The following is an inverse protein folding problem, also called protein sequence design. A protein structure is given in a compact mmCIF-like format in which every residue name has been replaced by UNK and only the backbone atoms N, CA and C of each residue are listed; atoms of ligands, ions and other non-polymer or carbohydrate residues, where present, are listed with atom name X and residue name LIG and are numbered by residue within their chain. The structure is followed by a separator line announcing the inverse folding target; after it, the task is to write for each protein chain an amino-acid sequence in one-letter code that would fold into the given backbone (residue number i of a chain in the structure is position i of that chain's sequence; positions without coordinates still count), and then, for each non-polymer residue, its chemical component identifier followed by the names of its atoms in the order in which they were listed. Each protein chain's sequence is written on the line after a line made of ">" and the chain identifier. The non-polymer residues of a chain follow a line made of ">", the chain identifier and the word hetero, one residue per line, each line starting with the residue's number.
data_IF_636820408541
#
_entry.id   IF_636820408541
#
_cell.length_a   1.000
_cell.length_b   1.000
_cell.length_c   1.000
_cell.angle_alpha   90.00
_cell.angle_beta   90.00
_cell.angle_gamma   90.00
#
_symmetry.space_group_name_H-M   'P 1'
#
loop_
_entity.id
_entity.type
_entity.pdbx_description
1 polymer ?
#
# COMPACT_ATOMS: atom_id res chain seq x y z
N UNK A 1 -29.29 23.39 52.47
CA UNK A 1 -28.40 23.22 51.86
C UNK A 1 -27.90 22.24 50.83
N UNK A 2 -28.59 21.33 50.59
CA UNK A 2 -27.93 20.04 49.55
C UNK A 2 -28.87 19.81 48.43
N UNK A 3 -29.32 20.48 48.07
CA UNK A 3 -30.40 20.39 46.38
C UNK A 3 -29.31 21.27 45.34
N UNK A 4 -28.09 22.45 46.19
CA UNK A 4 -27.38 22.71 45.14
C UNK A 4 -26.46 22.21 44.47
N UNK A 5 -25.92 21.09 45.24
CA UNK A 5 -24.57 20.66 44.28
C UNK A 5 -24.76 19.35 43.30
N UNK A 6 -26.17 19.30 43.02
CA UNK A 6 -26.31 18.14 42.33
C UNK A 6 -26.39 18.87 40.64
N UNK A 7 -26.84 19.84 40.41
CA UNK A 7 -27.31 20.39 39.50
C UNK A 7 -25.89 20.73 38.50
N UNK A 8 -24.74 21.65 39.76
CA UNK A 8 -23.13 22.06 39.31
C UNK A 8 -23.02 20.75 38.34
N UNK A 9 -23.19 19.60 38.92
CA UNK A 9 -22.00 18.61 37.94
C UNK A 9 -22.73 17.43 36.71
N UNK A 10 -24.33 18.14 36.87
CA UNK A 10 -24.78 18.11 35.27
C UNK A 10 -24.45 18.70 34.41
N UNK A 11 -24.30 20.10 35.27
CA UNK A 11 -23.92 21.49 33.72
C UNK A 11 -22.32 20.96 33.54
N UNK A 12 -21.61 20.65 33.77
CA UNK A 12 -20.44 20.54 33.79
C UNK A 12 -20.01 18.86 32.82
N UNK A 13 -20.74 17.95 32.70
CA UNK A 13 -20.94 16.90 31.67
C UNK A 13 -21.52 17.40 30.33
N UNK A 14 -22.01 18.28 30.53
CA UNK A 14 -22.72 18.62 28.74
C UNK A 14 -21.85 19.94 28.10
N UNK A 15 -21.09 20.25 28.88
CA UNK A 15 -20.23 21.67 28.52
C UNK A 15 -19.26 20.87 27.84
N UNK A 16 -18.79 20.25 28.52
CA UNK A 16 -17.19 19.31 27.74
C UNK A 16 -17.35 18.83 26.46
N UNK A 17 -18.91 18.23 25.76
CA UNK A 17 -18.95 17.57 24.72
C UNK A 17 -18.49 18.53 23.39
N UNK A 18 -18.91 19.66 23.72
CA UNK A 18 -18.90 20.74 22.51
C UNK A 18 -17.51 21.49 22.00
N UNK A 19 -16.35 21.12 23.33
CA UNK A 19 -15.13 21.63 23.15
C UNK A 19 -14.02 21.09 22.37
N UNK A 20 -14.41 20.09 22.11
CA UNK A 20 -13.46 19.00 21.26
C UNK A 20 -13.40 18.97 19.88
N UNK A 21 -14.09 19.69 19.38
CA UNK A 21 -14.58 19.47 17.60
C UNK A 21 -13.54 20.34 16.91
N UNK A 22 -12.71 21.67 17.50
CA UNK A 22 -12.58 22.49 17.30
C UNK A 22 -10.82 23.39 17.80
N UNK A 23 -9.88 22.05 16.86
CA UNK A 23 -8.84 22.93 16.44
C UNK A 23 -7.47 21.95 16.19
N UNK A 24 -7.62 21.54 14.86
CA UNK A 24 -6.67 20.46 14.51
C UNK A 24 -5.64 21.29 13.38
N UNK A 25 -5.38 22.52 13.27
CA UNK A 25 -4.52 23.40 12.40
C UNK A 25 -3.03 22.81 13.12
N UNK A 26 -2.36 22.23 12.21
CA UNK A 26 -0.88 21.85 12.32
C UNK A 26 0.32 22.96 11.84
N UNK A 27 0.30 24.32 12.02
CA UNK A 27 1.45 24.93 11.69
C UNK A 27 2.77 24.03 12.02
N UNK A 28 3.72 24.07 10.75
CA UNK A 28 4.92 23.59 10.83
C UNK A 28 5.84 24.68 10.55
N UNK A 29 6.72 25.20 11.31
CA UNK A 29 7.79 25.76 10.96
C UNK A 29 8.93 26.02 12.09
N UNK A 30 9.91 25.91 11.54
CA UNK A 30 10.87 25.48 11.45
C UNK A 30 12.44 25.12 12.23
N UNK A 31 13.23 23.97 12.03
CA UNK A 31 14.25 23.27 12.39
C UNK A 31 15.65 24.11 12.27
N UNK A 32 16.31 23.96 13.18
CA UNK A 32 17.86 24.16 13.48
C UNK A 32 18.47 23.82 14.10
N UNK A 33 20.14 23.23 14.82
CA UNK A 33 20.64 21.89 15.09
C UNK A 33 21.17 22.37 16.11
N UNK A 34 21.47 20.85 16.64
CA UNK A 34 23.26 21.24 17.78
C UNK A 34 22.86 19.68 18.22
N UNK A 35 24.33 19.14 16.66
CA UNK A 35 25.72 18.88 17.25
C UNK A 35 25.30 17.61 18.55
N UNK A 36 26.23 16.71 18.24
CA UNK A 36 27.09 15.58 19.24
C UNK A 36 28.08 15.21 18.55
N UNK A 37 29.51 15.43 18.92
CA UNK A 37 30.92 14.82 18.03
C UNK A 37 30.79 13.60 18.35
N UNK A 38 31.62 12.48 17.15
CA UNK A 38 32.17 11.55 16.66
C UNK A 38 33.69 11.56 18.15
N UNK A 39 33.75 10.32 18.82
CA UNK A 39 35.48 9.96 19.08
C UNK A 39 35.53 9.08 18.38
N UNK A 40 36.63 8.51 17.95
CA UNK A 40 37.31 7.09 17.29
C UNK A 40 38.50 7.15 18.65
N UNK A 41 38.13 5.83 18.92
CA UNK A 41 39.35 5.34 19.72
C UNK A 41 40.19 4.09 18.97
N UNK A 42 41.68 4.18 18.87
CA UNK A 42 42.27 3.45 18.23
C UNK A 42 43.14 2.26 19.28
N UNK A 43 42.77 1.49 19.43
CA UNK A 43 43.88 0.46 20.68
C UNK A 43 44.88 -0.32 20.04
N UNK A 44 45.87 -0.15 19.88
CA UNK A 44 47.04 -1.07 19.47
C UNK A 44 47.19 -1.81 20.58
N UNK A 45 47.14 -3.55 20.59
CA UNK A 45 47.69 -4.14 21.36
C UNK A 45 48.99 -4.98 20.77
N UNK A 46 49.87 -5.15 21.79
CA UNK A 46 51.16 -5.50 21.54
C UNK A 46 51.09 -7.34 21.53
N UNK A 47 52.11 -7.93 20.89
CA UNK A 47 52.77 -9.28 20.32
C UNK A 47 53.57 -9.65 21.88
N UNK A 48 52.94 -10.50 22.22
CA UNK A 48 53.49 -11.49 23.25
C UNK A 48 53.94 -12.79 23.00
N UNK A 49 55.16 -13.08 22.22
CA UNK A 49 55.83 -14.26 21.61
C UNK A 49 55.98 -15.67 22.79
N UNK A 50 55.15 -16.47 22.22
CA UNK A 50 55.00 -17.65 23.75
C UNK A 50 55.49 -18.77 22.67
N UNK A 51 57.09 -19.79 22.57
CA UNK A 51 57.40 -20.61 21.86
C UNK A 51 56.96 -21.88 22.82
N UNK A 52 56.22 -22.76 22.17
CA UNK A 52 56.00 -24.55 22.41
C UNK A 52 55.64 -25.24 21.09
N UNK A 53 56.67 -26.12 21.57
CA UNK A 53 56.66 -27.49 20.26
C UNK A 53 55.57 -28.70 20.40
N UNK A 54 55.82 -29.41 18.95
CA UNK A 54 55.42 -30.56 19.01
C UNK A 54 53.21 -30.91 18.57
N UNK A 55 53.70 -31.57 17.79
CA UNK A 55 53.79 -32.99 16.78
C UNK A 55 54.04 -32.23 15.43
N UNK A 56 54.32 -33.22 14.59
CA UNK A 56 54.16 -33.57 13.51
C UNK A 56 53.00 -33.38 12.81
N UNK A 57 52.41 -32.48 11.33
CA UNK A 57 50.56 -33.18 11.36
C UNK A 57 50.68 -34.23 10.21
N UNK A 58 49.56 -34.87 10.69
CA UNK A 58 49.28 -35.98 9.07
C UNK A 58 48.26 -35.74 8.61
N UNK A 59 48.58 -35.51 7.05
CA UNK A 59 48.22 -34.96 6.27
C UNK A 59 46.90 -35.89 5.87
N UNK A 60 45.50 -35.54 6.17
CA UNK A 60 44.77 -36.41 5.72
C UNK A 60 44.07 -35.80 4.48
N UNK A 61 44.08 -36.07 2.99
CA UNK A 61 43.56 -34.81 1.78
C UNK A 61 42.22 -35.22 1.70
N UNK A 62 41.35 -34.38 2.42
CA UNK A 62 40.05 -33.98 2.45
C UNK A 62 39.35 -33.63 0.89
N UNK A 63 38.29 -34.45 0.00
CA UNK A 63 38.01 -33.98 -0.84
C UNK A 63 37.52 -32.60 -0.96
N UNK A 64 37.76 -31.76 -1.97
CA UNK A 64 36.97 -30.58 -2.05
C UNK A 64 35.76 -30.65 -2.49
N UNK A 65 34.84 -30.34 -1.11
CA UNK A 65 33.05 -29.69 -1.25
C UNK A 65 32.99 -28.72 -1.64
N UNK A 66 31.98 -28.96 -2.97
CA UNK A 66 31.89 -28.06 -3.80
C UNK A 66 31.02 -26.29 -2.71
N UNK A 67 31.61 -25.16 -3.41
CA UNK A 67 30.82 -23.87 -2.47
C UNK A 67 29.49 -24.03 -2.56
N UNK A 68 28.13 -23.77 -1.91
CA UNK A 68 26.96 -23.90 -2.16
C UNK A 68 27.39 -22.26 -3.67
N UNK A 69 26.47 -22.80 -4.40
CA UNK A 69 25.76 -22.15 -5.32
C UNK A 69 25.15 -20.75 -4.84
N UNK A 70 25.73 -19.75 -5.01
CA UNK A 70 24.51 -18.23 -4.52
C UNK A 70 22.87 -18.72 -5.32
N UNK A 71 22.24 -18.67 -4.22
CA UNK A 71 20.60 -18.46 -4.92
C UNK A 71 20.70 -17.45 -5.58
N UNK A 72 19.73 -17.67 -6.46
CA UNK A 72 19.33 -17.26 -7.55
C UNK A 72 18.50 -15.60 -6.72
N UNK A 73 19.41 -14.90 -7.24
CA UNK A 73 19.07 -13.45 -6.36
C UNK A 73 17.22 -13.06 -7.03
N UNK A 74 16.26 -12.85 -6.05
CA UNK A 74 15.09 -12.82 -7.10
C UNK A 74 14.86 -11.82 -7.82
N UNK A 75 14.65 -12.13 -8.75
CA UNK A 75 14.92 -10.43 -9.83
C UNK A 75 13.86 -9.13 -9.20
N UNK A 76 15.04 -8.13 -8.86
CA UNK A 76 14.10 -7.06 -8.40
C UNK A 76 13.27 -6.83 -9.18
N UNK A 77 12.07 -6.51 -8.42
CA UNK A 77 10.63 -5.92 -8.80
C UNK A 77 10.92 -5.00 -9.43
N UNK A 78 10.58 -4.19 -10.91
CA UNK A 78 10.94 -3.03 -11.24
C UNK A 78 10.10 -2.45 -11.12
N UNK A 79 9.71 -1.17 -10.58
CA UNK A 79 8.57 -0.47 -10.60
C UNK A 79 8.44 0.20 -11.90
N UNK A 80 7.08 0.30 -12.84
CA UNK A 80 6.60 1.04 -13.54
C UNK A 80 6.51 2.23 -13.22
N UNK A 81 7.54 3.36 -14.15
CA UNK A 81 7.07 4.85 -13.74
C UNK A 81 7.22 5.25 -15.20
N UNK A 82 5.95 6.10 -15.32
CA UNK A 82 5.99 7.07 -16.17
C UNK A 82 5.03 8.41 -16.57
N UNK A 83 4.83 8.58 -17.68
CA UNK A 83 3.75 10.20 -17.92
C UNK A 83 3.50 9.98 -19.11
N UNK A 84 2.13 11.15 -19.63
CA UNK A 84 1.85 10.97 -20.68
C UNK A 84 2.18 12.19 -21.20
N UNK A 85 2.71 12.71 -22.16
CA UNK A 85 2.67 14.24 -22.32
C UNK A 85 2.52 14.38 -23.82
N UNK A 86 1.37 15.39 -24.17
CA UNK A 86 0.95 16.04 -25.15
C UNK A 86 0.98 17.61 -25.13
N UNK A 87 1.89 18.29 -26.78
CA UNK A 87 1.61 19.49 -26.43
C UNK A 87 2.64 19.97 -25.64
N UNK A 88 3.93 19.42 -24.89
CA UNK A 88 4.68 19.84 -23.81
C UNK A 88 3.46 19.83 -22.34
N UNK A 89 2.85 19.10 -22.36
CA UNK A 89 1.94 19.48 -20.74
C UNK A 89 1.72 18.17 -20.61
N UNK A 90 1.89 17.44 -19.36
CA UNK A 90 1.80 16.15 -18.85
C UNK A 90 0.80 15.98 -18.30
N UNK A 91 -0.36 15.45 -18.65
CA UNK A 91 -1.37 14.90 -18.34
C UNK A 91 -1.68 13.68 -17.70
N UNK A 92 -0.85 12.84 -17.70
CA UNK A 92 -0.87 11.24 -16.58
C UNK A 92 0.22 11.05 -16.20
N UNK A 93 -0.04 10.99 -14.84
CA UNK A 93 1.25 10.45 -14.44
C UNK A 93 0.93 8.88 -13.84
N UNK A 94 1.95 8.03 -13.58
CA UNK A 94 1.74 6.64 -12.86
C UNK A 94 3.24 6.26 -12.23
N UNK A 95 3.12 5.63 -11.23
CA UNK A 95 4.02 4.94 -10.55
C UNK A 95 3.54 3.64 -9.92
N UNK A 96 3.76 2.60 -10.12
CA UNK A 96 3.09 1.02 -9.79
C UNK A 96 4.51 0.00 -9.81
N UNK A 97 3.77 -0.70 -9.21
CA UNK A 97 4.36 -2.48 -9.86
C UNK A 97 2.86 -3.42 -9.77
N UNK A 98 2.80 -4.31 -10.47
CA UNK A 98 1.60 -5.04 -10.73
C UNK A 98 1.96 -6.54 -11.45
N UNK A 99 1.15 -7.42 -10.42
CA UNK A 99 0.93 -8.85 -11.08
C UNK A 99 -0.99 -8.89 -11.98
N UNK A 100 -0.68 -9.76 -12.47
CA UNK A 100 -1.81 -10.46 -13.07
C UNK A 100 -2.05 -11.68 -12.47
N UNK A 101 -3.12 -12.26 -12.35
CA UNK A 101 -3.66 -13.57 -11.29
C UNK A 101 -4.65 -13.96 -12.77
N UNK A 102 -4.33 -15.07 -13.64
CA UNK A 102 -5.30 -15.39 -14.69
C UNK A 102 -5.51 -17.06 -14.11
N UNK A 103 -6.83 -17.11 -14.26
CA UNK A 103 -7.44 -18.60 -14.12
C UNK A 103 -7.41 -19.08 -15.45
N UNK A 104 -7.05 -20.55 -15.47
CA UNK A 104 -6.95 -21.20 -17.15
C UNK A 104 -7.19 -22.30 -16.41
N UNK A 105 -8.19 -23.29 -17.88
CA UNK A 105 -8.24 -24.70 -17.87
C UNK A 105 -6.86 -25.22 -18.40
N UNK A 106 -6.62 -26.80 -17.57
CA UNK A 106 -5.31 -27.38 -18.32
C UNK A 106 -6.16 -28.74 -19.09
N UNK A 107 -5.59 -29.66 -20.00
CA UNK A 107 -5.55 -30.39 -21.01
C UNK A 107 -6.80 -31.39 -20.44
N UNK A 108 -6.60 -31.57 -18.52
CA UNK A 108 -7.44 -32.55 -18.08
C UNK A 108 -8.78 -31.58 -17.19
N UNK A 109 -9.28 -30.83 -17.86
CA UNK A 109 -10.78 -29.80 -17.11
C UNK A 109 -10.13 -29.35 -15.22
N UNK A 110 -9.24 -29.45 -15.25
CA UNK A 110 -8.46 -28.59 -13.94
C UNK A 110 -7.92 -26.94 -14.53
N UNK A 111 -8.68 -26.02 -13.01
CA UNK A 111 -8.20 -25.01 -12.97
C UNK A 111 -7.15 -24.98 -12.59
N UNK A 112 -6.61 -24.10 -12.98
CA UNK A 112 -4.69 -23.82 -12.18
C UNK A 112 -5.03 -21.94 -12.63
N UNK A 113 -4.56 -21.53 -11.88
CA UNK A 113 -3.71 -19.93 -11.71
C UNK A 113 -2.72 -19.78 -11.85
N UNK A 114 -1.99 -18.90 -13.38
CA UNK A 114 -0.85 -18.03 -12.92
C UNK A 114 -1.13 -16.63 -13.05
N UNK A 115 0.70 -16.46 -12.07
CA UNK A 115 0.77 -15.29 -11.48
C UNK A 115 1.86 -14.54 -12.67
N UNK A 116 1.52 -13.53 -13.33
CA UNK A 116 2.11 -12.59 -14.11
C UNK A 116 2.96 -11.93 -13.45
N UNK A 117 3.73 -11.24 -13.36
CA UNK A 117 4.50 -9.88 -12.70
C UNK A 117 4.81 -8.84 -13.94
N UNK A 118 4.54 -7.98 -13.46
CA UNK A 118 4.63 -6.90 -14.64
C UNK A 118 5.57 -6.00 -13.45
N UNK A 119 6.93 -5.11 -14.29
CA UNK A 119 7.26 -5.90 -16.50
C UNK A 119 7.73 -7.04 -16.20
N UNK A 120 8.00 -7.86 -17.46
CA UNK A 120 7.48 -8.68 -17.71
C UNK A 120 9.42 -8.47 -18.06
N UNK A 121 10.36 -9.34 -18.32
CA UNK A 121 11.72 -9.51 -17.84
C UNK A 121 12.23 -8.43 -19.09
N UNK A 122 12.83 -7.16 -19.27
CA UNK A 122 13.10 -6.09 -20.45
C UNK A 122 11.72 -6.04 -21.60
N UNK A 123 11.77 -4.73 -21.77
CA UNK A 123 10.78 -4.00 -22.82
C UNK A 123 9.71 -3.92 -22.76
N UNK A 124 9.19 -2.65 -21.51
CA UNK A 124 7.62 -2.28 -22.11
C UNK A 124 7.66 -1.14 -23.13
N UNK A 125 7.24 -1.08 -24.63
CA UNK A 125 7.21 -0.05 -25.22
C UNK A 125 7.06 1.49 -24.06
N UNK A 126 7.34 2.25 -24.11
CA UNK A 126 6.75 3.83 -23.51
C UNK A 126 5.44 3.93 -23.79
N UNK A 127 4.62 4.50 -22.70
CA UNK A 127 3.08 4.57 -22.94
C UNK A 127 2.76 5.69 -24.62
N UNK A 128 1.80 4.96 -25.35
CA UNK A 128 1.26 5.46 -26.16
C UNK A 128 -0.02 6.03 -25.29
N UNK A 129 -0.22 7.13 -24.88
CA UNK A 129 -0.93 7.95 -24.40
C UNK A 129 -2.24 9.53 -25.18
N UNK A 130 -3.06 9.76 -24.45
CA UNK A 130 -4.01 10.33 -25.25
C UNK A 130 -4.22 11.49 -23.95
N UNK A 131 -4.28 13.17 -24.18
CA UNK A 131 -4.93 14.23 -22.95
C UNK A 131 -6.13 14.91 -23.84
N UNK A 132 -7.33 14.40 -23.46
CA UNK A 132 -8.06 14.71 -23.60
C UNK A 132 -9.32 15.29 -22.78
N UNK A 133 -9.95 16.39 -22.63
CA UNK A 133 -10.64 16.63 -21.75
C UNK A 133 -11.93 16.23 -21.11
N UNK A 134 -12.34 14.81 -21.90
CA UNK A 134 -12.98 13.74 -20.99
C UNK A 134 -12.42 12.70 -20.59
N UNK A 135 -12.01 12.04 -21.46
CA UNK A 135 -11.04 10.97 -21.12
C UNK A 135 -9.43 11.24 -21.62
N UNK A 136 -8.45 10.51 -20.48
CA UNK A 136 -7.30 9.90 -20.68
C UNK A 136 -6.78 8.68 -20.20
N UNK A 137 -5.40 8.52 -21.35
CA UNK A 137 -5.47 6.89 -21.46
C UNK A 137 -3.95 6.74 -21.13
N UNK A 138 -4.06 5.72 -20.89
CA UNK A 138 -1.91 5.26 -20.99
C UNK A 138 -2.06 3.63 -21.52
N UNK A 139 -1.26 3.36 -22.82
CA UNK A 139 -1.67 1.84 -22.98
C UNK A 139 -0.06 1.54 -22.77
N UNK A 140 0.54 0.30 -22.08
CA UNK A 140 1.77 -0.70 -21.46
C UNK A 140 1.52 -1.51 -22.71
N UNK A 141 2.48 -1.40 -23.76
CA UNK A 141 3.05 -2.99 -24.42
C UNK A 141 4.13 -3.53 -24.29
N UNK A 142 3.74 -4.91 -25.07
CA UNK A 142 4.68 -5.80 -24.37
C UNK A 142 5.29 -5.89 -26.47
N UNK A 143 6.64 -5.23 -26.55
CA UNK A 143 7.35 -5.35 -27.79
C UNK A 143 7.59 -6.82 -28.48
N UNK A 144 7.69 -7.79 -27.63
CA UNK A 144 7.65 -9.32 -27.68
C UNK A 144 6.54 -9.32 -28.59
N UNK A 145 6.45 -10.29 -29.48
CA UNK A 145 5.51 -10.99 -30.28
C UNK A 145 5.04 -12.43 -29.65
N UNK A 146 6.37 -12.98 -29.23
CA UNK A 146 6.09 -14.22 -28.17
C UNK A 146 5.56 -14.08 -26.31
N UNK A 147 5.56 -13.18 -26.33
CA UNK A 147 5.12 -12.84 -24.67
C UNK A 147 3.43 -13.32 -24.55
N UNK A 148 3.07 -13.82 -23.97
CA UNK A 148 1.83 -14.08 -23.11
C UNK A 148 1.44 -12.54 -23.28
N UNK A 149 1.46 -11.34 -22.18
CA UNK A 149 1.33 -10.53 -21.90
C UNK A 149 1.77 -9.80 -23.40
N UNK A 150 0.45 -8.69 -23.92
CA UNK A 150 0.43 -7.91 -24.95
C UNK A 150 0.11 -6.98 -24.82
N UNK A 151 -0.82 -6.12 -23.80
CA UNK A 151 -1.02 -4.97 -23.45
C UNK A 151 -1.96 -4.65 -22.36
N UNK A 152 -1.78 -3.71 -21.62
CA UNK A 152 -2.73 -3.18 -20.67
C UNK A 152 -2.75 -1.88 -21.31
N UNK A 153 -4.30 -1.34 -21.06
CA UNK A 153 -4.95 0.07 -21.07
C UNK A 153 -5.79 0.80 -20.13
N UNK A 154 -4.93 1.64 -19.49
CA UNK A 154 -5.61 2.13 -18.31
C UNK A 154 -6.28 3.55 -18.72
N UNK A 155 -8.22 3.89 -18.72
CA UNK A 155 -8.45 4.75 -19.26
C UNK A 155 -8.79 5.81 -17.51
N UNK A 156 -9.12 7.14 -17.60
CA UNK A 156 -9.05 7.82 -16.89
C UNK A 156 -10.15 8.54 -17.34
N UNK A 157 -11.71 8.42 -16.55
CA UNK A 157 -12.21 9.82 -16.45
C UNK A 157 -12.71 10.90 -15.70
N UNK A 158 -12.79 12.01 -15.65
CA UNK A 158 -13.24 13.39 -14.84
C UNK A 158 -14.72 13.67 -15.09
N UNK A 159 -15.48 14.20 -13.97
CA UNK A 159 -17.05 14.94 -13.48
C UNK A 159 -16.15 16.18 -13.35
N UNK A 160 -17.16 16.74 -12.78
CA UNK A 160 -16.79 18.32 -12.19
C UNK A 160 -15.36 18.57 -11.62
N UNK A 161 -15.66 18.13 -10.27
CA UNK A 161 -14.88 17.84 -8.71
C UNK A 161 -13.58 16.63 -8.90
N UNK A 162 -14.40 15.48 -9.49
CA UNK A 162 -13.12 13.82 -9.56
C UNK A 162 -12.98 13.77 -10.40
N UNK A 163 -11.80 12.59 -10.62
CA UNK A 163 -11.00 12.09 -11.60
C UNK A 163 -11.09 10.23 -11.00
N UNK A 164 -11.50 9.31 -11.81
CA UNK A 164 -11.57 8.14 -11.49
C UNK A 164 -10.82 7.02 -12.69
N UNK A 165 -10.47 5.84 -11.85
CA UNK A 165 -9.94 5.17 -13.37
C UNK A 165 -11.50 4.41 -13.75
N UNK A 166 -12.01 4.90 -15.02
CA UNK A 166 -13.08 4.60 -16.03
C UNK A 166 -13.10 2.92 -16.25
N UNK A 167 -11.98 2.23 -16.66
CA UNK A 167 -11.47 1.30 -17.34
C UNK A 167 -9.96 0.79 -17.31
N UNK A 168 -9.72 -0.55 -16.95
CA UNK A 168 -8.39 -1.15 -17.53
C UNK A 168 -8.93 -2.25 -18.08
N UNK A 169 -8.16 -2.51 -19.71
CA UNK A 169 -8.62 -3.10 -20.48
C UNK A 169 -7.31 -4.15 -20.89
N UNK A 170 -6.88 -5.13 -20.70
CA UNK A 170 -5.73 -6.17 -20.82
C UNK A 170 -6.19 -7.34 -22.18
N UNK A 171 -5.22 -7.33 -22.60
CA UNK A 171 -4.69 -7.88 -24.09
C UNK A 171 -3.26 -8.95 -23.49
N UNK A 172 -4.04 -10.50 -23.99
CA UNK A 172 -3.15 -11.31 -23.77
C UNK A 172 -3.42 -12.56 -24.69
N UNK A 173 -2.44 -13.59 -24.42
CA UNK A 173 -2.36 -14.62 -25.32
C UNK A 173 -1.94 -15.97 -24.46
N UNK A 174 -2.52 -17.08 -24.08
CA UNK A 174 -1.74 -18.40 -23.62
C UNK A 174 -1.05 -18.87 -24.28
N UNK A 175 0.28 -18.77 -23.92
CA UNK A 175 1.27 -19.71 -23.97
C UNK A 175 1.66 -21.15 -22.61
N UNK A 176 2.66 -21.74 -23.65
CA UNK A 176 3.11 -23.05 -23.02
C UNK A 176 3.72 -23.19 -21.68
N UNK A 177 4.81 -21.86 -22.25
CA UNK A 177 5.35 -21.23 -21.04
C UNK A 177 5.48 -20.99 -19.88
N UNK A 178 4.24 -19.99 -20.08
CA UNK A 178 3.54 -19.11 -18.70
C UNK A 178 2.13 -20.08 -18.36
N UNK A 179 1.63 -20.93 -19.08
CA UNK A 179 0.46 -21.88 -18.19
C UNK A 179 0.74 -23.19 -18.59
N UNK A 180 1.31 -23.23 -17.67
CA UNK A 180 1.77 -24.95 -17.91
C UNK A 180 0.32 -26.07 -18.17
N UNK A 181 0.62 -27.33 -18.57
CA UNK A 181 -0.73 -27.93 -19.02
C UNK A 181 -1.73 -27.26 -19.38
N UNK A 182 -1.69 -26.20 -20.28
CA UNK A 182 -2.85 -25.41 -20.24
C UNK A 182 -3.64 -26.22 -21.62
N UNK A 183 -4.65 -26.32 -21.74
CA UNK A 183 -5.61 -26.90 -22.96
C UNK A 183 -5.10 -26.53 -24.58
N UNK A 184 -4.35 -27.14 -25.02
CA UNK A 184 -4.27 -27.04 -26.23
C UNK A 184 -4.84 -26.58 -27.50
N UNK A 185 -6.16 -26.09 -26.87
CA UNK A 185 -7.06 -25.46 -27.84
C UNK A 185 -7.40 -23.89 -27.28
N UNK A 186 -6.74 -23.95 -26.47
CA UNK A 186 -6.37 -22.21 -25.86
C UNK A 186 -5.55 -21.68 -26.00
N UNK A 187 -4.36 -22.45 -26.79
CA UNK A 187 -2.71 -21.62 -26.74
C UNK A 187 -3.12 -20.46 -28.16
N UNK A 188 -2.48 -19.59 -28.17
CA UNK A 188 -2.44 -18.41 -29.18
C UNK A 188 -3.55 -18.15 -29.10
N UNK A 189 -4.58 -18.25 -28.41
CA UNK A 189 -5.93 -17.71 -28.36
C UNK A 189 -5.69 -16.32 -27.80
N UNK A 190 -5.96 -15.21 -28.43
CA UNK A 190 -6.02 -14.12 -28.24
C UNK A 190 -7.02 -13.43 -27.22
N UNK A 191 -7.03 -13.07 -25.75
CA UNK A 191 -8.18 -12.77 -24.94
C UNK A 191 -8.18 -11.19 -24.32
N UNK A 192 -9.18 -10.79 -24.68
CA UNK A 192 -9.37 -9.29 -24.26
C UNK A 192 -10.44 -9.07 -23.21
N UNK A 193 -10.05 -8.70 -21.90
CA UNK A 193 -10.67 -8.56 -21.05
C UNK A 193 -10.24 -7.39 -20.17
N UNK A 194 -12.01 -6.68 -20.90
CA UNK A 194 -12.58 -5.09 -20.13
C UNK A 194 -12.67 -5.04 -19.23
N UNK A 195 -12.18 -4.56 -18.22
CA UNK A 195 -12.77 -4.06 -16.36
C UNK A 195 -13.16 -2.95 -16.52
N UNK A 196 -14.23 -2.36 -16.64
CA UNK A 196 -15.38 -1.21 -16.85
C UNK A 196 -16.32 -1.00 -15.99
N UNK A 197 -16.87 -1.99 -15.36
CA UNK A 197 -17.96 -1.92 -14.46
C UNK A 197 -17.84 -1.40 -12.63
N UNK A 198 -18.12 -0.80 -12.30
CA UNK A 198 -17.48 -0.62 -10.73
C UNK A 198 -16.37 -1.39 -10.45
N UNK A 199 -15.09 -0.81 -11.02
CA UNK A 199 -14.18 -1.30 -10.25
C UNK A 199 -13.89 -0.65 -8.65
N UNK A 200 -13.61 -2.23 -8.23
CA UNK A 200 -13.55 -2.19 -6.51
C UNK A 200 -12.08 -2.57 -6.64
N UNK A 201 -11.53 -1.37 -5.26
CA UNK A 201 -12.51 -0.47 -4.56
C UNK A 201 -11.95 0.50 -5.35
N UNK A 202 -12.81 1.87 -5.05
CA UNK A 202 -12.93 3.07 -5.59
C UNK A 202 -11.86 3.98 -5.75
N UNK A 203 -11.41 4.20 -7.20
CA UNK A 203 -10.27 4.97 -7.69
C UNK A 203 -10.51 6.38 -7.53
N UNK A 204 -12.12 6.83 -7.25
CA UNK A 204 -12.16 8.07 -7.38
C UNK A 204 -11.44 9.14 -6.17
N UNK A 205 -10.66 10.25 -6.96
CA UNK A 205 -10.14 11.07 -6.12
C UNK A 205 -10.42 12.60 -6.70
N UNK A 206 -9.99 13.79 -5.81
CA UNK A 206 -10.15 15.36 -6.49
C UNK A 206 -9.68 15.76 -7.56
N UNK A 207 -9.63 16.24 -8.67
CA UNK A 207 -8.60 16.66 -9.70
C UNK A 207 -8.04 17.00 -9.40
N UNK A 208 -7.44 17.84 -7.88
CA UNK A 208 -6.43 17.68 -7.29
C UNK A 208 -5.32 17.22 -6.92
N UNK A 209 -5.93 15.91 -6.49
CA UNK A 209 -4.88 14.88 -5.90
C UNK A 209 -4.50 13.57 -6.47
N UNK A 210 -3.57 12.81 -6.36
CA UNK A 210 -2.84 11.72 -6.96
C UNK A 210 -3.52 10.51 -6.07
N UNK A 211 -4.02 9.51 -6.31
CA UNK A 211 -4.26 8.34 -5.91
C UNK A 211 -3.19 7.37 -5.48
N UNK A 212 -2.68 7.35 -4.04
CA UNK A 212 -2.36 6.12 -3.61
C UNK A 212 -2.53 5.79 -2.85
N UNK A 213 -2.36 3.81 -3.06
CA UNK A 213 -2.21 2.39 -2.32
C UNK A 213 -1.44 2.10 -2.53
N UNK A 214 -0.79 1.42 -1.26
CA UNK A 214 -0.14 0.55 -0.82
C UNK A 214 -0.01 -0.85 -1.40
N UNK A 215 -1.23 -1.19 -1.44
CA UNK A 215 -1.55 -2.49 -1.92
C UNK A 215 -2.97 -2.34 -2.55
N UNK A 216 -3.27 -2.66 -3.45
CA UNK A 216 -5.37 -2.81 -4.12
C UNK A 216 -5.07 -3.93 -4.66
N UNK A 217 -5.97 -5.20 -4.72
CA UNK A 217 -6.09 -5.41 -6.10
C UNK A 217 -7.88 -5.33 -6.99
N UNK A 218 -7.59 -5.19 -7.72
CA UNK A 218 -8.73 -4.94 -9.02
C UNK A 218 -9.64 -6.77 -9.08
N UNK A 219 -10.53 -6.65 -8.50
CA UNK A 219 -11.38 -7.81 -8.64
C UNK A 219 -11.67 -8.34 -9.80
N UNK A 220 -12.14 -9.44 -10.24
CA UNK A 220 -12.45 -10.02 -11.29
C UNK A 220 -13.83 -9.25 -11.53
N UNK A 221 -13.98 -9.15 -12.66
CA UNK A 221 -15.24 -8.50 -13.24
C UNK A 221 -16.24 -9.94 -13.41
N UNK A 222 -17.47 -9.70 -13.38
CA UNK A 222 -18.84 -10.66 -13.53
C UNK A 222 -18.28 -11.87 -14.62
N UNK A 223 -17.48 -11.50 -15.94
CA UNK A 223 -17.05 -12.33 -17.04
C UNK A 223 -15.90 -12.70 -17.08
N UNK A 224 -15.06 -12.29 -16.05
CA UNK A 224 -13.72 -12.40 -16.15
C UNK A 224 -12.59 -13.52 -15.34
N UNK A 225 -11.84 -13.86 -16.12
CA UNK A 225 -11.09 -15.18 -15.37
C UNK A 225 -9.22 -14.57 -15.03
N UNK A 226 -9.35 -12.85 -15.27
CA UNK A 226 -8.27 -12.24 -14.72
C UNK A 226 -8.81 -11.13 -13.29
N UNK A 227 -7.49 -10.97 -12.62
CA UNK A 227 -7.72 -10.56 -11.49
C UNK A 227 -6.01 -9.52 -11.68
N UNK A 228 -6.06 -8.17 -10.97
CA UNK A 228 -4.90 -7.19 -10.66
C UNK A 228 -4.71 -7.44 -9.63
N UNK A 229 -3.39 -7.60 -9.31
CA UNK A 229 -2.98 -6.68 -7.64
C UNK A 229 -1.60 -5.90 -8.23
N UNK A 230 -2.10 -4.55 -7.75
CA UNK A 230 -1.00 -3.68 -7.64
C UNK A 230 -0.40 -3.31 -6.35
N UNK A 231 0.61 -3.30 -6.61
CA UNK A 231 1.71 -2.57 -4.93
C UNK A 231 2.71 -0.99 -4.86
N UNK A 232 2.32 -0.63 -4.47
CA UNK A 232 2.51 0.66 -4.24
C UNK A 232 2.05 1.70 -5.45
N UNK A 233 1.26 1.81 -5.39
CA UNK A 233 0.41 2.25 -6.64
C UNK A 233 0.00 3.73 -6.34
N UNK A 234 0.73 4.39 -7.55
CA UNK A 234 0.42 6.18 -7.26
C UNK A 234 -0.06 6.40 -9.02
N UNK A 235 -1.39 6.88 -8.80
CA UNK A 235 -2.03 7.32 -10.32
C UNK A 235 -2.68 8.84 -10.36
N UNK A 236 -1.72 9.45 -11.19
CA UNK A 236 -2.99 10.86 -11.33
C UNK A 236 -2.69 11.35 -12.75
N UNK A 237 -4.08 11.45 -13.36
CA UNK A 237 -4.58 11.91 -14.65
C UNK A 237 -4.90 13.42 -14.38
N UNK A 238 -5.39 14.18 -15.61
CA UNK A 238 -5.83 15.57 -15.52
C UNK A 238 -5.09 16.35 -14.86
N UNK A 239 -3.92 16.47 -14.81
CA UNK A 239 -2.74 16.98 -14.16
C UNK A 239 -2.77 18.55 -14.37
N UNK A 240 -2.92 19.21 -13.37
CA UNK A 240 -2.66 20.40 -13.92
C UNK A 240 -1.18 21.32 -14.37
N UNK A 241 -1.10 21.97 -15.36
CA UNK A 241 -0.42 22.55 -16.42
C UNK A 241 0.79 22.63 -15.98
N UNK A 242 0.29 23.55 -14.60
CA UNK A 242 1.10 24.17 -13.91
C UNK A 242 2.21 23.97 -12.80
N UNK A 243 2.00 22.26 -12.63
CA UNK A 243 3.02 21.61 -11.31
C UNK A 243 3.88 21.02 -12.31
N UNK A 244 3.99 20.99 -13.64
CA UNK A 244 5.25 20.43 -14.60
C UNK A 244 5.30 19.07 -14.40
N UNK A 245 4.09 18.46 -14.37
CA UNK A 245 3.72 16.84 -14.21
C UNK A 245 4.10 16.06 -12.94
N UNK A 246 4.56 16.55 -11.82
CA UNK A 246 4.50 16.39 -11.05
C UNK A 246 3.21 15.87 -9.99
N UNK A 247 3.43 14.84 -8.85
CA UNK A 247 2.25 14.44 -8.75
C UNK A 247 1.66 15.31 -7.03
N UNK A 248 0.31 15.72 -7.12
CA UNK A 248 -0.10 16.52 -6.40
C UNK A 248 -0.41 15.68 -4.85
N UNK A 249 -1.23 16.24 -3.93
CA UNK A 249 -1.57 16.11 -2.81
C UNK A 249 -2.17 14.47 -3.03
N UNK A 250 -1.31 12.96 -2.20
CA UNK A 250 -1.82 11.99 -2.42
C UNK A 250 -3.06 11.64 -1.51
N UNK A 251 -4.28 11.42 -2.21
CA UNK A 251 -5.79 10.52 -1.54
C UNK A 251 -5.39 9.15 -1.29
N UNK A 252 -4.78 8.49 -0.08
CA UNK A 252 -4.70 7.45 0.27
C UNK A 252 -6.11 6.19 0.39
N UNK A 253 -5.94 4.92 -0.28
CA UNK A 253 -7.16 4.39 -0.79
C UNK A 253 -7.28 3.67 0.94
N UNK A 254 -6.21 3.81 2.02
CA UNK A 254 -6.49 3.09 3.33
C UNK A 254 -7.61 3.90 3.99
N UNK A 255 -7.42 5.55 3.32
CA UNK A 255 -7.96 6.69 4.85
C UNK A 255 -9.48 6.25 4.80
N UNK A 256 -10.55 5.61 4.34
CA UNK A 256 -11.55 4.83 4.36
C UNK A 256 -12.18 3.86 5.18
N UNK A 257 -10.85 3.67 5.75
CA UNK A 257 -11.31 2.55 6.94
C UNK A 257 -11.49 3.46 8.34
N UNK A 258 -13.42 3.33 8.69
CA UNK A 258 -13.99 4.02 9.22
C UNK A 258 -13.26 3.58 11.05
N UNK A 259 -12.10 4.16 11.20
CA UNK A 259 -11.81 3.36 12.96
C UNK A 259 -12.69 4.14 13.81
N UNK A 260 -13.57 5.31 13.22
CA UNK A 260 -14.51 6.30 14.21
C UNK A 260 -15.01 5.49 15.22
N UNK A 261 -15.85 3.80 13.85
CA UNK A 261 -16.31 3.00 15.48
C UNK A 261 -16.12 2.50 16.35
N UNK A 262 -14.84 1.56 16.07
CA UNK A 262 -14.33 1.11 17.60
C UNK A 262 -13.23 2.47 18.48
N UNK A 263 -13.19 3.14 17.79
CA UNK A 263 -12.29 4.07 18.61
C UNK A 263 -13.47 5.03 19.83
N UNK A 264 -14.75 4.98 19.08
CA UNK A 264 -15.93 5.88 19.85
C UNK A 264 -16.65 4.67 21.06
N UNK A 265 -16.64 3.74 20.38
CA UNK A 265 -16.56 2.69 21.20
C UNK A 265 -15.92 2.32 22.52
N UNK A 266 -14.23 2.56 22.29
CA UNK A 266 -13.23 2.37 23.19
C UNK A 266 -13.40 3.59 24.11
N UNK A 267 -13.84 4.78 23.68
CA UNK A 267 -13.99 6.21 24.46
C UNK A 267 -15.30 5.79 25.26
N UNK A 268 -15.99 5.57 24.89
CA UNK A 268 -17.75 5.33 25.99
C UNK A 268 -17.02 4.38 26.90
N UNK A 269 -16.45 3.45 26.43
CA UNK A 269 -16.26 1.51 27.45
C UNK A 269 -15.52 2.93 28.73
N UNK A 270 -14.20 3.42 28.25
CA UNK A 270 -13.41 3.77 29.26
C UNK A 270 -13.97 5.05 30.01
N UNK A 271 -15.16 6.04 29.64
CA UNK A 271 -15.70 6.73 30.45
C UNK A 271 -16.34 6.21 31.11
N UNK A 272 -17.19 5.16 30.78
CA UNK A 272 -17.72 4.31 32.03
C UNK A 272 -17.39 4.26 32.91
N UNK A 273 -16.21 3.02 32.36
CA UNK A 273 -15.02 2.80 33.96
C UNK A 273 -14.56 4.14 35.03
N UNK A 274 -14.56 4.63 34.37
CA UNK A 274 -13.77 6.01 35.15
C UNK A 274 -14.82 6.41 36.26
N UNK A 275 -16.31 6.75 35.91
CA UNK A 275 -17.56 7.37 35.97
C UNK A 275 -17.71 6.49 37.71
N UNK A 276 -17.93 5.20 37.22
CA UNK A 276 -18.38 4.11 38.14
C UNK A 276 -16.72 4.13 38.88
N UNK A 277 -15.55 3.90 39.12
CA UNK A 277 -14.25 4.08 40.03
C UNK A 277 -14.57 5.66 40.85
N UNK A 278 -14.46 6.75 40.07
CA UNK A 278 -15.37 7.95 40.89
C UNK A 278 -16.53 7.36 41.85
N UNK A 279 -17.39 7.16 41.34
CA UNK A 279 -18.74 6.83 42.47
C UNK A 279 -18.16 5.97 43.33
N UNK A 280 -17.76 4.76 42.65
CA UNK A 280 -17.15 3.96 43.81
C UNK A 280 -16.07 4.48 45.25
N UNK A 281 -15.43 5.02 44.33
CA UNK A 281 -14.46 5.79 45.55
C UNK A 281 -15.35 6.80 46.75
N UNK A 282 -16.10 7.77 45.94
CA UNK A 282 -16.75 8.46 47.33
C UNK A 282 -17.47 7.64 47.93
N UNK A 283 -18.20 6.79 47.45
CA UNK A 283 -19.30 5.83 48.25
C UNK A 283 -18.26 5.19 49.35
N UNK A 284 -17.14 4.62 49.15
CA UNK A 284 -16.41 3.65 50.27
C UNK A 284 -15.93 4.68 51.10
N UNK A 285 -15.44 5.87 50.61
CA UNK A 285 -14.74 7.37 51.38
C UNK A 285 -16.35 7.43 52.58
N UNK A 286 -17.55 7.63 52.02
CA UNK A 286 -18.66 7.72 52.92
C UNK A 286 -18.89 6.78 53.80
N UNK A 287 -18.47 5.63 53.31
CA UNK A 287 -19.63 4.07 54.51
C UNK A 287 -17.78 4.06 55.20
N UNK A 288 -16.73 4.62 55.33
CA UNK A 288 -16.05 4.96 56.32
C UNK A 288 -16.33 5.77 57.24
N UNK A 289 -16.64 6.58 57.48
CA UNK A 289 -17.26 8.03 57.98
C UNK A 289 -18.54 7.29 58.97
N UNK A 290 -19.67 6.81 58.66
CA UNK A 290 -20.59 6.35 59.12
C UNK A 290 -20.34 5.10 60.58
N UNK A 291 -18.84 4.30 60.11
CA UNK A 291 -18.99 3.19 61.18
C UNK A 291 -18.79 3.75 62.42
N UNK A 292 -18.26 4.95 62.75
CA UNK A 292 -17.63 5.27 63.80
C UNK A 292 -18.54 6.47 64.75
N UNK A 293 -19.80 6.23 64.25
CA UNK A 293 -20.71 6.71 64.85
C UNK A 293 -21.93 5.51 65.87
N UNK A 294 -21.13 4.74 65.80
CA UNK A 294 -22.25 3.08 66.95
C UNK A 294 -21.38 3.27 68.21
N UNK A 295 -21.49 3.97 68.93
CA UNK A 295 -20.89 3.81 70.68
C UNK A 295 -22.37 4.80 70.87
#
# INVERSE_FOLDING_TARGET
>A
MRQLSSLAIFFLIVNFGSYLCQNGSIDSGPVDPNNKTTTTTTTTTTTTTTTTTTPKPTTTTLKPTPAPTPKPTPPVPTTIIGNVTENNYTCIRYEFNAQFIVKYQTAKNETKEAHIPLPLQVDLTYPNGTCSSLKESFTLTSPSKDSSFKSVTFTFASNENSVFLDSIIVDFKYDNKTFPDIDPKQIDVEHHYNISTNLSPNFNVEKSHSYYCANVSVPKSDDGDIQIQFSSLRLQAFMDKTKDGQFSAEHNCQSEINDVVPIAVGAALTGLVVIVMIAYFIGRRRSRRLAYQSV
#
